data_IF_045594957537
#
_entry.id   IF_045594957537
#
_cell.length_a   1.000
_cell.length_b   1.000
_cell.length_c   1.000
_cell.angle_alpha   90.00
_cell.angle_beta   90.00
_cell.angle_gamma   90.00
#
_symmetry.space_group_name_H-M   'P 1'
#
loop_
_entity.id
_entity.type
_entity.pdbx_description
1 polymer ?
#
# COMPACT_ATOMS: atom_id res chain seq x y z
N UNK A 1 6.26 22.15 -13.56
CA UNK A 1 6.86 23.45 -14.54
C UNK A 1 7.07 23.54 -15.84
N UNK A 2 6.08 22.63 -16.56
CA UNK A 2 5.41 23.33 -18.31
C UNK A 2 5.57 24.26 -18.79
N UNK A 3 4.83 25.58 -17.68
CA UNK A 3 4.13 26.66 -18.46
C UNK A 3 5.45 27.47 -18.22
N UNK A 4 6.76 27.22 -17.17
CA UNK A 4 7.36 27.96 -16.88
C UNK A 4 8.46 27.96 -18.01
N UNK A 5 8.29 26.52 -18.63
CA UNK A 5 9.15 26.78 -19.98
C UNK A 5 9.15 26.91 -20.95
N UNK A 6 7.31 27.06 -21.60
CA UNK A 6 6.81 27.35 -22.25
C UNK A 6 7.23 28.79 -22.68
N UNK A 7 7.15 29.72 -22.10
CA UNK A 7 7.62 31.07 -21.72
C UNK A 7 8.81 31.71 -21.97
N UNK A 8 9.97 30.54 -21.85
CA UNK A 8 11.19 30.74 -22.15
C UNK A 8 12.10 31.17 -20.91
N UNK A 9 11.20 31.24 -19.69
CA UNK A 9 11.64 31.03 -18.43
C UNK A 9 12.44 30.37 -17.84
N UNK A 10 13.27 30.30 -16.37
CA UNK A 10 13.82 29.41 -15.58
C UNK A 10 13.45 29.54 -14.64
N UNK A 11 13.59 28.29 -13.48
CA UNK A 11 13.63 27.92 -12.39
C UNK A 11 14.73 28.99 -11.64
N UNK A 12 14.63 29.90 -10.84
CA UNK A 12 15.33 30.31 -9.86
C UNK A 12 15.71 29.80 -8.50
N UNK A 13 14.92 30.03 -7.81
CA UNK A 13 14.71 29.46 -6.60
C UNK A 13 12.97 29.19 -5.77
N UNK A 14 13.10 28.17 -5.41
CA UNK A 14 11.97 28.51 -4.60
C UNK A 14 11.24 28.31 -3.31
N UNK A 15 9.87 29.43 -3.29
CA UNK A 15 9.88 29.72 -1.87
C UNK A 15 9.04 28.88 -1.10
N UNK A 16 8.69 27.72 -1.40
CA UNK A 16 7.53 27.47 -0.37
C UNK A 16 6.62 26.40 -1.12
N UNK A 17 6.79 24.98 -0.53
CA UNK A 17 5.99 23.92 -0.97
C UNK A 17 4.79 23.68 -0.85
N UNK A 18 3.92 23.65 -1.97
CA UNK A 18 2.10 23.61 -0.82
C UNK A 18 1.98 22.10 -1.27
N UNK A 19 1.42 21.29 -0.13
CA UNK A 19 0.91 20.17 -0.39
C UNK A 19 -0.89 20.31 -0.08
N UNK A 20 -1.49 19.67 -0.23
CA UNK A 20 -2.85 19.66 0.17
C UNK A 20 -2.69 19.21 1.75
N UNK A 21 -3.58 19.70 2.99
CA UNK A 21 -3.73 19.69 4.15
C UNK A 21 -5.11 20.07 4.84
N UNK A 22 -5.36 18.80 5.86
CA UNK A 22 -6.55 18.76 6.62
C UNK A 22 -6.02 19.86 7.62
N UNK A 23 -7.20 21.21 7.44
CA UNK A 23 -6.79 22.24 8.96
C UNK A 23 -8.35 22.07 9.08
N UNK A 24 -8.27 22.01 10.53
CA UNK A 24 -9.68 22.50 11.58
C UNK A 24 -9.16 23.61 12.08
N UNK A 25 -10.74 24.54 12.26
CA UNK A 25 -10.71 25.60 13.02
C UNK A 25 -10.41 25.75 14.64
N UNK A 26 -10.11 26.48 15.45
CA UNK A 26 -9.43 26.46 16.47
C UNK A 26 -10.74 26.28 17.80
N UNK A 27 -12.00 26.83 17.49
CA UNK A 27 -13.03 26.94 18.35
C UNK A 27 -13.77 25.23 17.92
N UNK A 28 -13.69 24.70 16.48
CA UNK A 28 -14.38 23.93 16.49
C UNK A 28 -13.48 22.20 16.89
N UNK A 29 -12.55 22.33 17.05
CA UNK A 29 -11.39 21.94 17.44
C UNK A 29 -11.52 21.88 19.12
N UNK A 30 -11.95 22.72 19.98
CA UNK A 30 -12.35 23.13 21.32
C UNK A 30 -13.86 21.96 22.06
N UNK A 31 -14.16 22.11 20.51
CA UNK A 31 -15.75 21.40 20.83
C UNK A 31 -15.50 19.97 20.76
N UNK A 32 -15.88 18.99 21.72
CA UNK A 32 -15.48 17.66 21.72
C UNK A 32 -16.42 16.72 20.34
N UNK A 33 -17.55 16.72 20.29
CA UNK A 33 -18.24 16.05 19.59
C UNK A 33 -17.58 16.58 17.97
N UNK A 34 -17.08 18.26 17.65
CA UNK A 34 -16.72 17.93 16.75
C UNK A 34 -15.00 17.41 16.24
N UNK A 35 -14.23 17.80 17.76
CA UNK A 35 -12.77 16.98 17.43
C UNK A 35 -13.26 15.40 16.98
N UNK A 36 -14.04 14.69 17.59
CA UNK A 36 -14.04 13.19 17.35
C UNK A 36 -14.63 13.12 15.64
N UNK A 37 -15.34 14.30 15.50
CA UNK A 37 -15.61 13.55 13.75
C UNK A 37 -14.74 14.14 12.70
N UNK A 38 -13.65 15.30 13.39
CA UNK A 38 -12.50 15.89 12.60
C UNK A 38 -11.41 14.59 12.91
N UNK A 39 -10.95 14.02 13.90
CA UNK A 39 -10.20 13.09 13.76
C UNK A 39 -10.79 11.53 13.22
N UNK A 40 -11.71 11.09 13.10
CA UNK A 40 -12.55 10.28 12.03
C UNK A 40 -12.18 10.28 10.90
N UNK A 41 -12.39 11.75 10.23
CA UNK A 41 -12.00 12.02 8.96
C UNK A 41 -10.40 11.96 9.08
N UNK A 42 -9.80 12.45 9.57
CA UNK A 42 -7.92 12.52 9.44
C UNK A 42 -7.87 11.19 9.78
N UNK A 43 -8.02 10.09 10.83
CA UNK A 43 -7.97 8.77 10.56
C UNK A 43 -8.32 8.33 9.09
N UNK A 44 -9.11 8.58 8.60
CA UNK A 44 -9.54 7.69 7.00
C UNK A 44 -8.65 8.18 5.75
N UNK A 45 -8.55 9.69 6.20
CA UNK A 45 -7.46 10.22 4.75
C UNK A 45 -6.10 9.62 5.13
N UNK A 46 -5.67 9.46 6.41
CA UNK A 46 -4.26 8.81 6.79
C UNK A 46 -3.85 7.40 6.08
N UNK A 47 -5.38 6.50 6.46
CA UNK A 47 -5.28 5.26 5.94
C UNK A 47 -5.46 5.27 4.21
N UNK A 48 -5.82 6.12 3.73
CA UNK A 48 -5.98 6.08 2.38
C UNK A 48 -4.70 6.72 1.86
N UNK A 49 -3.82 7.31 2.44
CA UNK A 49 -2.85 7.71 1.57
C UNK A 49 -1.62 6.19 2.57
N UNK A 50 -2.01 5.54 3.51
CA UNK A 50 -0.97 4.69 3.82
C UNK A 50 -0.86 3.81 2.64
N UNK A 51 -1.99 3.31 2.16
CA UNK A 51 -2.82 2.27 1.04
C UNK A 51 -2.46 3.11 -0.32
N UNK A 52 -1.55 4.20 -0.60
CA UNK A 52 -1.67 4.72 -1.89
C UNK A 52 -0.21 4.26 -2.31
N UNK A 53 -0.81 3.50 -3.82
CA UNK A 53 0.41 2.28 -4.01
C UNK A 53 0.71 1.23 -3.70
N UNK A 54 0.13 0.75 -2.44
CA UNK A 54 0.12 -0.68 -1.53
C UNK A 54 -0.81 -1.68 -2.59
N UNK A 55 -0.59 -2.92 -2.17
CA UNK A 55 -1.83 -3.92 -3.16
C UNK A 55 -1.61 -5.16 -2.36
N UNK A 56 -2.58 -5.86 -2.16
CA UNK A 56 -2.49 -7.44 -2.01
C UNK A 56 -2.20 -8.27 -2.85
N UNK A 57 -1.23 -8.73 -2.53
CA UNK A 57 -0.60 -10.16 -3.25
C UNK A 57 -1.65 -11.47 -3.10
N UNK A 58 -2.29 -12.21 -3.43
CA UNK A 58 -2.46 -13.68 -2.84
C UNK A 58 -2.12 -14.77 -3.89
N UNK A 59 -1.87 -15.74 -3.84
CA UNK A 59 -1.25 -16.76 -4.50
C UNK A 59 -1.50 -18.00 -3.68
N UNK A 60 -1.32 -19.34 -4.44
CA UNK A 60 -1.32 -20.87 -3.78
C UNK A 60 0.34 -20.73 -4.13
N UNK A 61 0.61 -21.79 -3.14
CA UNK A 61 1.96 -22.60 -3.09
C UNK A 61 1.78 -23.88 -2.70
N UNK A 62 2.47 -25.08 -3.01
CA UNK A 62 3.12 -26.05 -2.27
C UNK A 62 3.46 -26.00 -0.94
N UNK A 63 2.90 -26.38 -0.11
CA UNK A 63 2.94 -26.35 1.47
C UNK A 63 4.89 -26.16 2.04
N UNK A 64 5.58 -27.30 0.84
CA UNK A 64 7.06 -27.25 0.90
C UNK A 64 7.82 -25.80 0.52
N UNK A 65 7.31 -25.07 0.06
CA UNK A 65 7.71 -23.77 -0.64
C UNK A 65 7.32 -22.71 0.13
N UNK A 66 6.60 -22.69 1.17
CA UNK A 66 6.47 -21.54 1.95
C UNK A 66 7.37 -20.95 2.54
N UNK A 67 8.41 -21.08 3.27
CA UNK A 67 9.74 -20.82 3.35
C UNK A 67 10.68 -19.97 2.21
N UNK A 68 10.92 -20.54 1.61
CA UNK A 68 11.14 -20.03 0.52
C UNK A 68 10.74 -18.60 0.08
N UNK A 69 8.94 -19.02 -0.27
CA UNK A 69 8.53 -17.58 -0.51
C UNK A 69 8.62 -16.50 0.00
N UNK A 70 8.29 -16.83 1.43
CA UNK A 70 8.15 -15.53 2.96
C UNK A 70 9.54 -14.85 2.47
N UNK A 71 10.43 -15.60 1.98
CA UNK A 71 11.98 -14.91 2.00
C UNK A 71 12.29 -13.83 1.39
N UNK A 72 10.61 -14.19 -0.01
CA UNK A 72 11.28 -13.37 -1.57
C UNK A 72 9.89 -12.26 -0.85
N UNK A 73 8.89 -12.57 -0.26
CA UNK A 73 7.93 -11.19 0.00
C UNK A 73 8.57 -10.24 1.19
N UNK A 74 8.07 -9.25 0.40
CA UNK A 74 8.66 -7.79 1.66
C UNK A 74 8.11 -7.95 3.02
N UNK A 75 8.71 -8.05 4.49
CA UNK A 75 8.66 -8.26 5.23
C UNK A 75 7.30 -7.54 5.71
N UNK A 76 6.36 -6.59 5.02
CA UNK A 76 6.19 -5.42 6.06
C UNK A 76 5.06 -5.82 7.30
N UNK A 77 4.56 -7.43 7.43
CA UNK A 77 3.71 -7.53 8.15
C UNK A 77 3.80 -9.51 8.51
N UNK A 78 4.87 -9.82 8.25
CA UNK A 78 4.74 -11.57 7.60
C UNK A 78 3.46 -11.79 7.12
N UNK A 79 3.82 -12.92 5.97
CA UNK A 79 2.50 -13.24 4.88
C UNK A 79 1.56 -14.04 5.50
N UNK A 80 0.44 -13.72 5.57
CA UNK A 80 -1.05 -14.88 5.88
C UNK A 80 -0.52 -16.45 5.26
N UNK A 81 -0.80 -17.64 5.73
CA UNK A 81 -0.26 -18.60 5.40
C UNK A 81 -1.64 -19.03 5.64
N UNK A 82 -2.31 -20.16 4.35
CA UNK A 82 -3.58 -20.93 5.21
C UNK A 82 -3.75 -22.10 4.22
N UNK A 83 -4.10 -23.04 5.09
CA UNK A 83 -4.26 -24.80 4.83
C UNK A 83 -5.22 -24.35 3.48
N UNK A 84 -5.27 -24.57 1.55
CA UNK A 84 -6.21 -25.19 0.98
C UNK A 84 -6.89 -26.80 1.71
N UNK A 85 -8.47 -26.48 1.23
CA UNK A 85 -9.37 -27.68 1.50
C UNK A 85 -8.51 -29.03 1.07
N UNK A 86 -8.32 -29.89 2.16
CA UNK A 86 -7.87 -31.50 1.54
C UNK A 86 -6.38 -31.63 0.52
N UNK A 87 -5.98 -30.56 0.52
CA UNK A 87 -4.79 -30.37 -0.12
C UNK A 87 -3.13 -30.09 0.55
N UNK A 88 -2.57 -30.40 0.07
CA UNK A 88 -0.71 -29.95 0.39
C UNK A 88 -0.46 -28.73 0.30
N UNK A 89 -1.53 -27.85 -0.21
CA UNK A 89 -0.97 -26.45 -0.61
C UNK A 89 -2.07 -25.56 0.47
N UNK A 90 -0.98 -24.23 -0.09
CA UNK A 90 -1.36 -23.18 1.01
C UNK A 90 -1.87 -21.60 0.33
N UNK A 91 -2.79 -21.41 0.67
CA UNK A 91 -2.97 -19.97 0.08
C UNK A 91 -1.88 -18.88 0.98
N UNK A 92 -1.02 -18.19 0.51
CA UNK A 92 -0.23 -16.73 0.80
C UNK A 92 -0.78 -15.36 0.41
N UNK A 93 -1.30 -14.86 1.49
CA UNK A 93 -1.42 -13.11 1.48
C UNK A 93 -0.49 -12.56 1.96
N UNK A 94 -0.14 -11.35 0.85
CA UNK A 94 0.99 -10.30 1.50
C UNK A 94 0.37 -9.08 0.79
N UNK A 95 0.53 -8.14 1.93
CA UNK A 95 0.50 -6.44 1.43
C UNK A 95 1.97 -5.68 0.95
N UNK A 96 2.18 -5.62 -0.07
CA UNK A 96 3.56 -4.53 -0.60
C UNK A 96 3.27 -3.52 -1.71
N UNK A 97 4.66 -2.88 -2.30
CA UNK A 97 4.31 -1.72 -2.89
C UNK A 97 3.77 -2.57 -4.10
N UNK A 98 3.31 -2.06 -5.07
CA UNK A 98 2.75 -2.24 -7.04
C UNK A 98 3.92 -2.52 -7.65
N UNK A 99 4.84 -1.36 -7.13
CA UNK A 99 6.47 -1.58 -8.12
C UNK A 99 7.49 -2.92 -7.86
N UNK A 100 7.01 -3.58 -6.66
CA UNK A 100 8.05 -4.69 -6.30
C UNK A 100 6.83 -5.73 -6.95
N UNK A 101 5.87 -5.69 -7.33
CA UNK A 101 4.80 -6.96 -7.63
C UNK A 101 5.83 -7.27 -9.02
N UNK A 102 5.92 -6.24 -9.72
CA UNK A 102 6.73 -7.19 -11.46
C UNK A 102 7.79 -7.50 -11.15
N UNK A 103 8.77 -7.69 -10.08
CA UNK A 103 9.89 -8.08 -9.77
C UNK A 103 9.92 -9.08 -9.04
N UNK A 104 8.81 -9.42 -8.32
CA UNK A 104 9.02 -11.17 -7.27
C UNK A 104 8.20 -11.68 -7.75
N UNK A 105 7.19 -11.52 -8.93
CA UNK A 105 5.85 -12.76 -9.53
C UNK A 105 7.08 -13.87 -10.35
N UNK A 106 7.64 -13.39 -11.31
CA UNK A 106 8.58 -14.14 -11.78
C UNK A 106 9.27 -15.18 -10.85
N UNK A 107 9.74 -14.66 -9.93
CA UNK A 107 10.52 -15.24 -8.85
C UNK A 107 9.40 -16.49 -8.11
N UNK A 108 8.51 -15.74 -7.58
CA UNK A 108 7.39 -16.53 -7.25
C UNK A 108 7.44 -17.68 -8.02
N UNK A 109 6.94 -17.69 -9.29
CA UNK A 109 6.39 -18.35 -10.32
C UNK A 109 7.23 -19.82 -10.12
N UNK A 110 8.85 -19.30 -10.28
CA UNK A 110 9.88 -19.74 -9.99
C UNK A 110 9.75 -21.16 -8.70
N UNK A 111 9.81 -20.32 -7.91
CA UNK A 111 9.52 -21.41 -6.96
C UNK A 111 7.91 -22.03 -6.86
N UNK A 112 7.20 -21.84 -7.74
CA UNK A 112 6.15 -23.40 -7.86
C UNK A 112 4.46 -22.33 -7.18
N UNK A 113 4.33 -21.11 -7.10
CA UNK A 113 3.32 -20.22 -7.34
C UNK A 113 2.61 -20.11 -7.90
N UNK A 114 1.56 -20.79 -7.85
CA UNK A 114 -0.12 -20.47 -9.21
C UNK A 114 -1.31 -19.48 -8.75
N UNK A 115 -1.73 -18.95 -9.56
CA UNK A 115 -2.73 -18.40 -9.19
C UNK A 115 -2.51 -17.01 -8.85
N UNK A 116 -1.61 -16.38 -8.81
CA UNK A 116 -1.07 -15.39 -8.31
C UNK A 116 -2.15 -13.75 -8.61
N UNK A 117 -2.76 -13.60 -7.62
CA UNK A 117 -3.91 -12.25 -8.27
C UNK A 117 -3.07 -11.44 -6.90
N UNK A 118 -3.29 -10.02 -8.23
CA UNK A 118 -3.27 -8.08 -7.17
C UNK A 118 -4.70 -7.68 -7.24
N UNK A 119 -4.39 -7.07 -6.24
CA UNK A 119 -5.77 -6.59 -6.10
C UNK A 119 -5.56 -4.82 -5.66
N UNK A 120 -6.00 -3.80 -5.82
CA UNK A 120 -5.58 -2.53 -5.15
C UNK A 120 -6.57 -2.25 -4.12
N UNK A 121 -5.57 -1.80 -2.58
CA UNK A 121 -5.97 -1.40 -1.63
C UNK A 121 -6.48 -0.04 -1.53
N UNK A 122 -7.86 0.10 -0.85
CA UNK A 122 -8.11 1.49 -1.16
C UNK A 122 -7.90 2.27 0.29
N UNK A 123 -7.49 1.59 1.50
CA UNK A 123 -7.51 1.95 3.05
C UNK A 123 -6.30 0.98 4.01
N UNK A 124 -5.78 1.29 4.60
CA UNK A 124 -4.56 0.60 5.55
C UNK A 124 -5.16 0.91 7.03
N UNK A 125 -5.51 0.63 7.60
CA UNK A 125 -6.27 1.00 8.91
C UNK A 125 -4.62 0.84 10.32
#
# INVERSE_FOLDING_TARGET
>A
GSTIKANGLRIVCDLMESVPVLIANKAAWADPWKRQKIETIATLLKASLAAEGMVGLKMNAPNDKVEAITQILPSLNRPTVAHLYKSDWVSIESILHEKEVRRIVPELMALGAQGIIEYSLNKVL
#
